data_IF_136081253214
#
_entry.id   IF_136081253214
#
_cell.length_a   1.000
_cell.length_b   1.000
_cell.length_c   1.000
_cell.angle_alpha   90.00
_cell.angle_beta   90.00
_cell.angle_gamma   90.00
#
_symmetry.space_group_name_H-M   'P 1'
#
loop_
_entity.id
_entity.type
_entity.pdbx_description
1 polymer ?
#
# COMPACT_ATOMS: atom_id res chain seq x y z
N UNK A 1 -15.86 4.07 -21.70
CA UNK A 1 -15.84 4.88 -20.55
C UNK A 1 -14.40 3.91 -20.01
N UNK A 2 -13.29 4.08 -19.45
CA UNK A 2 -12.53 3.79 -18.83
C UNK A 2 -12.71 3.30 -17.18
N UNK A 3 -12.10 1.98 -17.00
CA UNK A 3 -12.08 1.53 -15.94
C UNK A 3 -11.53 1.67 -14.82
N UNK A 4 -11.13 1.90 -13.61
CA UNK A 4 -10.20 2.33 -12.37
C UNK A 4 -10.85 1.20 -11.60
N UNK A 5 -9.53 0.32 -11.18
CA UNK A 5 -9.90 -0.13 -9.83
C UNK A 5 -9.00 0.49 -8.76
N UNK A 6 -9.67 0.84 -7.76
CA UNK A 6 -8.75 1.35 -6.23
C UNK A 6 -8.59 0.00 -5.18
N UNK A 7 -7.76 -0.23 -4.59
CA UNK A 7 -6.80 -0.99 -4.22
C UNK A 7 -6.78 -0.21 -2.52
N UNK A 8 -7.48 -0.67 -1.83
CA UNK A 8 -6.72 0.45 -0.70
C UNK A 8 -5.88 -0.48 0.03
N UNK A 9 -4.89 0.39 1.02
CA UNK A 9 -4.25 0.35 2.60
C UNK A 9 -4.99 -0.10 3.24
N UNK A 10 -4.52 -0.29 4.61
CA UNK A 10 -4.92 -0.51 5.84
C UNK A 10 -5.70 0.46 6.35
N UNK A 11 -6.57 -0.17 7.81
CA UNK A 11 -7.26 0.89 8.59
C UNK A 11 -8.57 1.15 7.62
N UNK A 12 -9.36 0.67 6.67
CA UNK A 12 -10.05 0.78 6.13
C UNK A 12 -11.33 0.39 6.11
N UNK A 13 -11.26 -0.71 7.26
CA UNK A 13 -12.49 -1.43 8.03
C UNK A 13 -13.53 -0.54 9.00
N UNK A 14 -14.50 -0.19 8.81
CA UNK A 14 -15.47 0.40 9.77
C UNK A 14 -16.93 -0.95 10.15
N UNK A 15 -16.96 -0.47 11.29
CA UNK A 15 -18.16 -1.17 12.29
C UNK A 15 -19.36 -1.02 11.48
N UNK A 16 -19.63 0.10 10.39
CA UNK A 16 -21.15 0.51 9.36
C UNK A 16 -20.88 -0.49 8.46
N UNK A 17 -19.68 -1.05 8.11
CA UNK A 17 -19.85 -1.80 6.83
C UNK A 17 -20.03 -3.64 7.06
N UNK A 18 -21.09 -3.20 7.11
CA UNK A 18 -21.88 -4.43 7.92
C UNK A 18 -21.89 -5.72 6.77
N UNK A 19 -21.67 -5.63 5.41
CA UNK A 19 -20.55 -6.37 4.57
C UNK A 19 -20.03 -5.72 3.45
N UNK A 20 -18.97 -6.23 2.74
CA UNK A 20 -17.71 -5.87 1.95
C UNK A 20 -18.07 -4.72 0.71
N UNK A 21 -19.34 -5.20 0.28
CA UNK A 21 -20.76 -4.18 -0.45
C UNK A 21 -20.46 -3.32 0.01
N UNK A 22 -20.64 -2.57 0.95
CA UNK A 22 -21.06 -1.60 1.97
C UNK A 22 -19.69 -0.80 1.78
N UNK A 23 -18.39 -1.71 2.44
CA UNK A 23 -17.28 -1.54 2.40
C UNK A 23 -16.93 -0.56 1.17
N UNK A 24 -17.07 -1.66 0.20
CA UNK A 24 -16.86 -0.58 -1.44
C UNK A 24 -17.35 0.60 -1.82
N UNK A 25 -19.06 0.55 -2.02
CA UNK A 25 -19.41 1.33 -1.76
C UNK A 25 -19.10 2.44 -1.23
N UNK A 26 -18.38 2.72 -0.02
CA UNK A 26 -17.60 3.32 1.35
C UNK A 26 -16.57 4.08 0.22
N UNK A 27 -15.85 3.51 0.28
CA UNK A 27 -14.58 3.49 -0.29
C UNK A 27 -14.25 4.16 -1.38
N UNK A 28 -15.65 3.72 -2.66
CA UNK A 28 -15.23 4.44 -3.90
C UNK A 28 -16.29 5.74 -3.41
N UNK A 29 -17.02 6.17 -2.72
CA UNK A 29 -17.44 7.55 -2.68
C UNK A 29 -16.11 8.27 -2.37
N UNK A 30 -15.34 8.19 -1.18
CA UNK A 30 -14.56 8.87 -0.66
C UNK A 30 -13.05 8.61 -1.59
N UNK A 31 -12.86 7.91 -2.48
CA UNK A 31 -11.71 8.00 -3.54
C UNK A 31 -11.96 9.13 -4.54
N UNK A 32 -13.66 8.71 -4.98
CA UNK A 32 -14.02 9.49 -6.08
C UNK A 32 -14.32 11.02 -5.52
N UNK A 33 -14.37 11.41 -4.46
CA UNK A 33 -14.41 12.91 -3.51
C UNK A 33 -13.12 13.25 -3.37
N UNK A 34 -12.06 12.16 -3.86
CA UNK A 34 -10.37 12.88 -3.45
C UNK A 34 -10.37 13.20 -5.09
N UNK A 35 -10.22 12.44 -5.90
CA UNK A 35 -9.88 12.73 -7.36
C UNK A 35 -10.95 13.75 -7.98
N UNK A 36 -11.92 14.40 -7.13
CA UNK A 36 -12.83 15.48 -7.68
C UNK A 36 -13.12 15.45 -9.69
N UNK A 37 -13.22 16.07 -9.61
CA UNK A 37 -13.57 16.40 -11.53
C UNK A 37 -12.60 15.81 -12.47
N UNK A 38 -11.24 15.90 -11.69
CA UNK A 38 -10.19 15.96 -12.59
C UNK A 38 -10.22 15.43 -13.89
N UNK A 39 -10.89 13.84 -13.77
CA UNK A 39 -10.83 12.64 -14.79
C UNK A 39 -12.23 12.15 -15.46
N UNK A 40 -12.30 12.94 -15.68
CA UNK A 40 -13.97 13.35 -16.29
C UNK A 40 -14.50 11.96 -17.11
N UNK A 41 -15.03 11.15 -16.92
CA UNK A 41 -15.71 10.01 -17.66
C UNK A 41 -15.20 8.74 -16.73
N UNK A 42 -14.20 8.95 -15.31
CA UNK A 42 -13.67 7.48 -14.82
C UNK A 42 -15.07 7.04 -14.26
N UNK A 43 -15.01 5.14 -14.80
CA UNK A 43 -15.51 4.45 -13.73
C UNK A 43 -14.57 4.12 -12.80
N UNK A 44 -14.83 4.84 -11.76
CA UNK A 44 -14.51 3.80 -10.59
C UNK A 44 -14.86 3.25 -10.04
N UNK A 45 -14.17 1.36 -9.44
CA UNK A 45 -14.96 0.68 -8.79
C UNK A 45 -13.75 0.26 -7.60
N UNK A 46 -13.81 -0.04 -6.24
CA UNK A 46 -12.93 -0.41 -5.01
C UNK A 46 -12.92 -1.93 -4.93
N UNK A 47 -12.38 -2.51 -4.70
CA UNK A 47 -11.36 -3.69 -4.23
C UNK A 47 -11.30 -3.92 -2.67
N UNK A 48 -12.53 -4.50 -2.27
CA UNK A 48 -12.67 -3.95 -0.44
C UNK A 48 -12.21 -5.54 0.38
N UNK A 49 -11.55 -5.63 1.25
CA UNK A 49 -11.11 -6.86 1.96
C UNK A 49 -11.01 -6.46 3.23
N UNK A 50 -10.69 -4.81 4.16
CA UNK A 50 -10.56 -4.50 5.29
C UNK A 50 -11.15 -5.57 6.20
N UNK A 51 -12.41 -6.69 5.96
CA UNK A 51 -13.17 -6.76 6.68
C UNK A 51 -12.29 -8.34 7.03
N UNK A 52 -11.20 -8.91 6.25
CA UNK A 52 -10.41 -9.75 6.60
C UNK A 52 -9.14 -9.67 7.15
N UNK A 53 -8.54 -8.33 7.18
CA UNK A 53 -7.80 -7.78 8.18
C UNK A 53 -8.12 -7.44 9.55
N UNK A 54 -9.21 -7.47 9.92
CA UNK A 54 -9.56 -6.72 11.11
C UNK A 54 -8.97 -8.13 12.30
N UNK A 55 -9.11 -7.69 13.35
CA UNK A 55 -8.36 -7.54 14.50
C UNK A 55 -9.91 -7.80 15.20
N UNK A 56 -9.54 -9.44 16.11
CA UNK A 56 -10.53 -9.86 16.77
C UNK A 56 -10.42 -9.29 18.46
N UNK A 57 -9.31 -8.87 18.02
CA UNK A 57 -8.87 -8.49 19.70
C UNK A 57 -9.56 -6.79 20.16
N UNK A 58 -9.97 -6.76 21.18
CA UNK A 58 -9.84 -5.22 21.50
C UNK A 58 -9.24 -4.24 21.53
N UNK A 59 -7.51 -5.29 21.83
CA UNK A 59 -6.54 -4.49 21.96
C UNK A 59 -5.45 -4.00 20.70
N UNK A 60 -5.14 -2.49 20.84
CA UNK A 60 -4.11 -2.31 19.95
C UNK A 60 -2.71 -2.71 20.30
N UNK A 61 -2.36 -3.83 20.99
CA UNK A 61 -1.18 -4.41 21.25
C UNK A 61 -0.75 -5.05 20.52
N UNK A 62 0.46 -4.65 19.97
CA UNK A 62 1.62 -5.75 18.97
C UNK A 62 2.06 -6.70 19.53
N UNK A 63 1.49 -7.61 18.85
CA UNK A 63 2.39 -9.03 18.92
C UNK A 63 3.95 -8.85 18.28
N UNK A 64 3.87 -10.72 19.01
CA UNK A 64 5.60 -10.49 18.01
C UNK A 64 5.99 -10.40 16.63
N UNK A 65 5.11 -10.97 16.13
CA UNK A 65 4.86 -10.79 14.81
C UNK A 65 5.22 -9.00 14.34
N UNK A 66 4.35 -8.51 14.93
CA UNK A 66 4.43 -7.01 14.50
C UNK A 66 5.87 -6.73 15.11
N UNK A 67 6.55 -6.93 15.90
CA UNK A 67 7.71 -6.46 16.11
C UNK A 67 8.68 -6.71 15.56
N UNK A 68 8.67 -8.07 15.21
CA UNK A 68 9.58 -8.37 14.05
C UNK A 68 9.64 -7.80 12.66
N UNK A 69 8.44 -7.50 12.32
CA UNK A 69 8.50 -5.81 11.13
C UNK A 69 8.64 -4.95 11.54
N UNK A 70 8.53 -4.26 12.55
CA UNK A 70 8.48 -3.20 12.56
C UNK A 70 10.23 -3.12 13.13
N UNK A 71 10.48 -4.13 13.59
CA UNK A 71 12.59 -4.09 13.46
C UNK A 71 13.20 -4.14 11.97
N UNK A 72 12.26 -5.13 11.44
CA UNK A 72 12.82 -5.01 9.67
C UNK A 72 12.92 -3.88 9.40
N UNK A 73 11.21 -2.63 9.33
CA UNK A 73 11.42 -1.59 8.86
C UNK A 73 12.28 -0.57 9.54
N UNK A 74 12.63 -0.99 11.09
CA UNK A 74 13.81 0.31 11.72
C UNK A 74 15.02 0.57 10.76
N UNK A 75 15.46 -1.21 11.13
CA UNK A 75 16.73 -1.48 10.10
C UNK A 75 16.99 -0.90 8.76
N UNK A 76 15.85 -0.84 8.23
CA UNK A 76 15.68 -0.21 6.24
C UNK A 76 15.59 1.69 6.66
N UNK A 77 15.18 1.85 7.87
CA UNK A 77 15.77 3.75 8.17
C UNK A 77 17.16 3.67 9.05
N UNK A 78 17.78 2.62 8.67
CA UNK A 78 19.61 2.99 9.62
C UNK A 78 19.29 2.97 10.88
N UNK A 79 17.98 2.00 11.51
CA UNK A 79 18.04 2.42 12.70
C UNK A 79 18.30 0.96 13.57
N UNK A 80 18.98 0.41 14.42
CA UNK A 80 19.63 -0.86 14.73
C UNK A 80 19.13 -1.07 16.61
N UNK A 81 17.83 -1.44 16.15
CA UNK A 81 17.32 -1.27 17.68
C UNK A 81 17.91 -2.88 18.65
N UNK A 82 18.98 -3.42 18.35
CA UNK A 82 19.25 -4.53 18.90
C UNK A 82 19.57 -4.93 20.30
N UNK A 83 20.11 -3.55 20.77
CA UNK A 83 21.17 -3.12 21.79
C UNK A 83 20.01 -1.99 22.64
N UNK A 84 18.83 -2.01 22.41
CA UNK A 84 17.59 -1.22 22.93
C UNK A 84 16.54 -2.85 24.61
N UNK A 85 17.10 -2.63 25.41
CA UNK A 85 16.20 -3.34 26.53
C UNK A 85 14.82 -2.48 27.52
N UNK A 86 13.71 -3.33 27.13
CA UNK A 86 12.60 -2.93 27.74
C UNK A 86 11.54 -3.70 27.36
N UNK A 87 10.40 -3.51 27.95
CA UNK A 87 8.93 -3.96 27.28
C UNK A 87 8.46 -3.47 25.98
N UNK A 88 8.44 -4.27 25.47
CA UNK A 88 7.71 -4.12 23.70
C UNK A 88 7.41 -2.42 23.23
N UNK A 89 6.31 -2.06 24.17
CA UNK A 89 5.65 -0.91 24.16
C UNK A 89 6.90 0.33 24.07
N UNK A 90 8.10 0.00 25.32
CA UNK A 90 9.07 1.19 25.34
C UNK A 90 9.91 1.38 24.02
N UNK A 91 10.24 0.06 23.92
CA UNK A 91 11.27 -0.29 22.48
C UNK A 91 10.14 0.84 21.19
N UNK A 92 8.71 0.22 20.68
CA UNK A 92 8.82 0.74 19.87
C UNK A 92 8.76 2.02 19.68
N UNK A 93 8.52 2.86 20.79
CA UNK A 93 8.31 4.39 21.32
C UNK A 93 9.84 4.69 21.01
N UNK A 94 10.92 4.25 21.27
CA UNK A 94 12.26 4.38 21.13
C UNK A 94 12.63 4.47 19.40
N UNK A 95 12.04 3.61 18.87
CA UNK A 95 12.17 3.27 17.28
C UNK A 95 11.85 4.11 17.00
N UNK A 96 10.43 4.25 16.63
CA UNK A 96 9.60 5.61 16.73
C UNK A 96 9.86 7.13 16.72
N UNK A 97 10.85 7.31 17.68
CA UNK A 97 11.49 8.36 17.39
C UNK A 97 12.77 8.34 16.97
N UNK A 98 13.60 7.49 16.67
CA UNK A 98 14.30 7.24 15.70
C UNK A 98 14.70 7.71 14.39
N UNK A 99 12.82 6.64 13.88
CA UNK A 99 12.54 7.12 12.80
C UNK A 99 12.22 8.95 12.59
N UNK A 100 11.39 9.01 13.26
CA UNK A 100 11.10 10.32 13.16
C UNK A 100 11.60 11.47 13.24
N UNK A 101 13.49 11.38 13.60
CA UNK A 101 14.81 12.30 13.85
C UNK A 101 14.94 12.46 12.17
N UNK A 102 15.33 11.02 11.60
CA UNK A 102 15.41 10.97 10.42
C UNK A 102 14.75 11.08 9.02
N UNK A 103 13.42 10.72 9.19
CA UNK A 103 12.60 11.21 8.47
C UNK A 103 11.97 12.41 8.49
N UNK A 104 11.94 13.32 9.42
CA UNK A 104 11.57 14.69 9.62
C UNK A 104 10.10 14.81 10.31
N UNK A 105 9.59 13.74 10.99
CA UNK A 105 8.36 13.68 11.00
C UNK A 105 8.34 13.99 12.66
N UNK A 106 7.01 13.77 13.40
CA UNK A 106 7.16 13.66 14.96
C UNK A 106 6.84 12.75 15.13
N UNK A 107 7.42 12.09 16.04
CA UNK A 107 7.36 10.98 17.05
C UNK A 107 5.82 10.23 17.07
N UNK A 108 4.73 10.83 17.74
CA UNK A 108 3.23 10.71 17.49
C UNK A 108 2.74 10.25 16.50
N UNK A 109 3.32 11.24 15.45
CA UNK A 109 2.34 10.56 13.80
C UNK A 109 3.47 8.80 13.43
N UNK A 110 5.00 8.47 13.63
CA UNK A 110 4.99 7.70 13.10
C UNK A 110 4.56 6.55 13.98
N UNK A 111 4.67 6.64 15.14
CA UNK A 111 4.16 5.86 16.25
C UNK A 111 2.70 5.10 15.97
N UNK A 112 1.90 5.93 15.66
CA UNK A 112 0.65 5.91 15.54
C UNK A 112 0.08 5.45 14.02
N UNK A 113 1.50 5.23 13.18
CA UNK A 113 0.93 4.65 12.08
C UNK A 113 2.06 3.36 11.95
N UNK A 114 3.07 3.05 12.64
CA UNK A 114 3.02 1.83 12.84
C UNK A 114 1.99 1.12 13.55
N UNK A 115 1.77 1.41 14.78
CA UNK A 115 0.60 0.65 15.24
C UNK A 115 -0.81 0.16 14.22
N UNK A 116 -0.83 1.11 13.69
CA UNK A 116 -1.83 1.10 12.57
C UNK A 116 -0.94 -0.18 11.47
N UNK A 117 -0.32 0.11 11.21
CA UNK A 117 -0.03 -0.13 9.68
C UNK A 117 0.75 -2.31 10.00
N UNK A 118 1.45 -2.35 10.90
CA UNK A 118 1.83 -3.60 11.17
C UNK A 118 1.49 -4.44 11.30
N UNK A 119 0.28 -4.23 11.98
CA UNK A 119 -0.50 -5.17 12.73
C UNK A 119 -1.65 -6.24 11.67
N UNK A 120 -2.08 -5.62 10.95
CA UNK A 120 -2.80 -5.45 9.08
C UNK A 120 -1.72 -6.19 8.32
N UNK A 121 -0.63 -5.45 8.35
CA UNK A 121 0.72 -6.54 7.14
C UNK A 121 1.21 -7.67 7.72
N UNK A 122 1.33 -7.56 9.03
CA UNK A 122 1.27 -8.94 10.09
C UNK A 122 0.14 -9.80 9.89
N UNK A 123 -0.84 -9.57 10.21
CA UNK A 123 -1.65 -10.34 9.62
C UNK A 123 -1.82 -11.23 8.41
N UNK A 124 -2.29 -10.08 6.87
CA UNK A 124 -1.93 -10.67 5.62
C UNK A 124 -0.97 -11.77 5.79
N UNK A 125 0.20 -11.62 6.35
CA UNK A 125 1.29 -12.53 5.76
C UNK A 125 1.32 -14.02 6.59
N UNK A 126 0.63 -14.00 8.10
CA UNK A 126 0.44 -14.66 8.90
C UNK A 126 -1.01 -15.40 8.89
N UNK A 127 -1.40 -15.75 7.44
CA UNK A 127 -2.62 -16.85 7.24
C UNK A 127 -3.73 -15.89 6.63
N UNK A 128 -4.01 -14.55 6.60
CA UNK A 128 -4.93 -13.51 5.22
C UNK A 128 -5.10 -13.68 4.09
N UNK A 129 -3.68 -14.00 3.70
CA UNK A 129 -3.26 -13.35 2.35
C UNK A 129 -3.85 -14.17 1.27
N UNK A 130 -3.82 -15.53 1.38
CA UNK A 130 -4.75 -16.14 0.48
C UNK A 130 -6.63 -15.90 0.22
N UNK A 131 -6.66 -15.16 1.31
CA UNK A 131 -8.43 -15.18 0.94
C UNK A 131 -8.61 -13.18 0.73
N UNK A 132 -7.87 -12.68 1.14
CA UNK A 132 -7.39 -11.35 0.55
C UNK A 132 -7.04 -11.23 -0.86
N UNK A 133 -6.07 -12.12 -1.07
CA UNK A 133 -5.77 -12.23 -2.61
C UNK A 133 -7.03 -12.76 -3.72
N UNK A 134 -7.74 -13.73 -3.08
CA UNK A 134 -8.84 -13.86 -4.01
C UNK A 134 -10.05 -12.80 -4.09
N UNK A 135 -10.24 -12.44 -2.73
CA UNK A 135 -11.26 -11.08 -2.65
C UNK A 135 -10.76 -10.05 -3.78
N UNK A 136 -9.48 -10.10 -4.48
CA UNK A 136 -9.11 -8.47 -4.91
C UNK A 136 -9.05 -9.16 -6.49
N UNK A 137 -8.60 -10.27 -6.66
CA UNK A 137 -8.68 -11.41 -8.15
C UNK A 137 -9.61 -11.56 -8.29
N UNK A 138 -11.35 -11.64 -7.59
CA UNK A 138 -12.31 -11.52 -7.82
C UNK A 138 -13.00 -10.19 -8.42
N UNK A 139 -12.62 -9.11 -7.91
CA UNK A 139 -12.71 -7.88 -8.11
C UNK A 139 -11.99 -7.61 -9.53
N UNK A 140 -10.91 -7.91 -10.06
CA UNK A 140 -9.74 -7.73 -10.91
C UNK A 140 -10.74 -8.45 -12.31
N UNK A 141 -11.09 -9.36 -12.24
CA UNK A 141 -11.78 -10.30 -12.92
C UNK A 141 -13.11 -9.85 -13.36
N UNK A 142 -13.77 -9.16 -12.41
CA UNK A 142 -15.25 -9.01 -12.27
C UNK A 142 -15.11 -7.67 -13.31
N UNK A 143 -14.35 -6.64 -12.87
CA UNK A 143 -14.23 -5.14 -13.40
C UNK A 143 -13.75 -5.24 -14.20
N UNK A 144 -12.15 -5.53 -14.84
CA UNK A 144 -11.00 -6.00 -15.99
C UNK A 144 -10.93 -4.33 -16.07
N UNK A 145 -10.25 -3.81 -15.08
CA UNK A 145 -9.81 -2.63 -15.40
C UNK A 145 -8.98 -2.34 -16.06
N UNK A 146 -8.78 -1.26 -17.05
CA UNK A 146 -7.83 -0.63 -17.68
C UNK A 146 -6.80 0.01 -17.00
N UNK A 147 -7.01 0.48 -15.47
CA UNK A 147 -6.00 0.85 -14.50
C UNK A 147 -6.29 0.31 -13.39
N UNK A 148 -5.16 -0.10 -12.61
CA UNK A 148 -5.44 -0.26 -10.83
C UNK A 148 -4.59 0.65 -10.96
N UNK A 149 -5.11 1.38 -9.09
CA UNK A 149 -4.25 2.06 -8.11
C UNK A 149 -4.58 1.37 -7.19
N UNK A 150 -3.43 1.31 -6.52
CA UNK A 150 -2.99 0.62 -5.43
C UNK A 150 -2.13 1.26 -4.09
N UNK A 151 -2.97 1.55 -3.36
CA UNK A 151 -2.17 2.50 -2.38
C UNK A 151 -1.85 1.44 -1.12
N UNK A 152 -0.42 2.00 -0.33
CA UNK A 152 0.26 0.88 0.85
C UNK A 152 0.25 -0.38 0.84
N UNK A 153 -0.11 -0.94 1.65
CA UNK A 153 -0.73 -2.45 1.94
C UNK A 153 -1.29 -3.00 0.64
N UNK A 154 -2.35 -2.37 0.00
CA UNK A 154 -2.86 -2.63 -1.52
C UNK A 154 -2.12 -2.74 -2.26
N UNK A 155 -0.91 -1.72 -2.79
CA UNK A 155 0.21 -2.64 -3.37
C UNK A 155 0.83 -4.08 -3.28
N UNK A 156 0.85 -4.01 -2.33
CA UNK A 156 1.19 -5.48 -1.82
C UNK A 156 0.23 -6.87 -2.36
N UNK A 157 -0.90 -6.64 -2.39
CA UNK A 157 -2.07 -7.24 -2.73
C UNK A 157 -2.60 -7.11 -4.08
N UNK A 158 -2.43 -6.07 -4.81
CA UNK A 158 -2.56 -5.95 -5.97
C UNK A 158 -1.36 -6.59 -7.21
N UNK A 159 0.12 -6.59 -6.65
CA UNK A 159 1.00 -7.29 -7.14
C UNK A 159 0.91 -8.61 -7.10
N UNK A 160 0.81 -9.34 -5.75
CA UNK A 160 -0.14 -10.87 -6.19
C UNK A 160 -1.16 -11.43 -6.68
N UNK A 161 -1.71 -10.71 -6.77
CA UNK A 161 -3.16 -11.20 -7.65
C UNK A 161 -2.99 -10.53 -8.57
N UNK A 162 -2.02 -9.59 -9.20
CA UNK A 162 -1.95 -9.22 -11.10
C UNK A 162 -0.90 -10.74 -10.93
N UNK A 163 -0.23 -11.48 -10.21
CA UNK A 163 0.75 -12.20 -10.83
C UNK A 163 0.20 -13.78 -11.48
N UNK A 164 -1.20 -13.69 -10.60
CA UNK A 164 -1.78 -15.02 -10.63
C UNK A 164 -2.87 -14.95 -11.83
N UNK A 165 -2.82 -14.15 -12.39
CA UNK A 165 -3.87 -14.00 -13.70
C UNK A 165 -3.36 -13.61 -15.32
N UNK A 166 -1.92 -14.17 -15.75
CA UNK A 166 -1.32 -14.44 -16.73
C UNK A 166 -2.64 -14.31 -17.76
N UNK A 167 -2.80 -13.74 -18.78
CA UNK A 167 -3.91 -14.42 -19.75
C UNK A 167 -4.83 -13.92 -19.60
N UNK A 168 -5.18 -13.82 -18.73
CA UNK A 168 -6.86 -13.53 -18.04
C UNK A 168 -7.47 -11.47 -17.88
N UNK A 169 -6.19 -10.76 -18.20
CA UNK A 169 -6.24 -9.39 -18.22
C UNK A 169 -5.76 -8.49 -18.86
N UNK A 170 -5.53 -7.38 -19.26
CA UNK A 170 -4.94 -6.53 -19.91
C UNK A 170 -5.03 -5.25 -19.06
N UNK A 171 -3.91 -4.94 -17.87
CA UNK A 171 -3.96 -3.39 -17.30
C UNK A 171 -3.12 -2.85 -18.06
N UNK A 172 -3.53 -1.83 -18.69
CA UNK A 172 -2.67 -0.65 -19.39
C UNK A 172 -1.56 0.05 -18.14
N UNK A 173 -2.33 0.38 -16.65
CA UNK A 173 -1.72 0.94 -15.80
C UNK A 173 -1.49 0.29 -14.74
N UNK A 174 -0.80 0.32 -13.84
CA UNK A 174 -0.79 -0.15 -11.97
C UNK A 174 -0.13 0.93 -11.61
N UNK A 175 -0.81 2.17 -11.21
CA UNK A 175 0.07 2.99 -10.48
C UNK A 175 -0.39 2.33 -8.83
N UNK A 176 1.22 2.45 -8.21
CA UNK A 176 1.09 2.24 -6.78
C UNK A 176 1.70 3.90 -5.98
N UNK A 177 0.97 3.87 -4.91
CA UNK A 177 0.97 5.22 -4.32
C UNK A 177 1.45 4.68 -2.76
N UNK A 178 2.40 5.57 -2.25
CA UNK A 178 3.34 5.04 -0.93
C UNK A 178 3.38 3.86 -0.63
N UNK A 179 4.07 2.67 -1.92
CA UNK A 179 4.07 1.50 -1.57
C UNK A 179 5.13 1.15 -0.81
N UNK A 180 5.06 -0.10 0.02
CA UNK A 180 5.90 -0.69 0.92
C UNK A 180 6.66 -1.67 0.25
N UNK A 181 6.40 -1.49 -1.12
CA UNK A 181 7.62 -3.05 -1.92
C UNK A 181 8.18 -3.15 -1.85
N UNK A 182 9.38 -2.44 -1.62
CA UNK A 182 10.72 -2.33 -2.00
C UNK A 182 11.45 -2.75 -0.33
N UNK A 183 10.27 -2.38 0.74
CA UNK A 183 10.77 -2.47 2.07
C UNK A 183 11.25 -4.01 2.42
N UNK A 184 12.36 -4.43 3.03
CA UNK A 184 13.33 -5.14 2.74
C UNK A 184 13.01 -6.01 4.03
N UNK A 185 12.98 -7.27 3.66
CA UNK A 185 12.57 -8.70 4.92
C UNK A 185 11.24 -8.54 5.07
N UNK A 186 10.51 -7.07 5.47
CA UNK A 186 9.01 -6.90 6.08
C UNK A 186 8.33 -7.14 4.91
N UNK A 187 8.87 -6.99 3.99
CA UNK A 187 7.73 -6.94 2.67
C UNK A 187 8.52 -7.15 1.40
N UNK A 188 9.61 -7.30 1.06
CA UNK A 188 10.20 -7.64 -0.51
C UNK A 188 10.36 -9.30 -0.38
N UNK A 189 11.21 -9.17 0.55
CA UNK A 189 11.34 -11.08 0.79
C UNK A 189 10.44 -11.71 0.84
N UNK A 190 8.83 -11.74 1.25
CA UNK A 190 7.84 -12.60 1.73
C UNK A 190 7.05 -11.99 0.35
N UNK A 191 7.09 -11.86 -0.77
CA UNK A 191 6.40 -11.34 -2.00
C UNK A 191 6.04 -12.92 -2.37
N UNK A 192 5.20 -12.81 -3.18
CA UNK A 192 4.61 -14.10 -4.31
C UNK A 192 3.98 -14.07 -5.21
N UNK A 193 4.63 -13.73 -6.44
CA UNK A 193 5.55 -14.34 -6.64
C UNK A 193 7.22 -13.79 -5.55
N UNK A 194 7.86 -14.69 -4.67
CA UNK A 194 9.08 -13.67 -4.33
C UNK A 194 10.40 -13.29 -5.01
N UNK A 195 11.08 -12.30 -4.47
CA UNK A 195 12.51 -11.88 -5.75
C UNK A 195 13.64 -12.81 -6.25
N UNK A 196 13.85 -13.34 -7.43
CA UNK A 196 15.20 -13.64 -7.75
C UNK A 196 16.17 -13.26 -8.32
N UNK A 197 17.16 -13.37 -7.64
CA UNK A 197 18.58 -12.23 -7.75
C UNK A 197 18.22 -11.35 -6.82
N UNK A 198 17.85 -10.48 -6.29
CA UNK A 198 17.56 -9.23 -5.25
C UNK A 198 16.78 -8.54 -6.33
N UNK A 199 15.49 -9.48 -7.50
CA UNK A 199 14.85 -8.68 -7.97
C UNK A 199 13.34 -9.09 -8.16
N UNK A 200 12.51 -8.05 -8.12
CA UNK A 200 11.27 -8.56 -8.30
C UNK A 200 10.99 -8.46 -9.50
N UNK A 201 9.71 -9.25 -9.96
CA UNK A 201 8.89 -8.87 -11.30
C UNK A 201 7.68 -8.51 -11.71
N UNK A 202 7.67 -7.29 -12.64
CA UNK A 202 6.44 -6.87 -12.83
C UNK A 202 5.60 -7.75 -13.62
N UNK A 203 4.09 -8.03 -12.91
CA UNK A 203 3.28 -9.08 -13.20
C UNK A 203 2.78 -8.62 -15.31
N UNK A 204 3.05 -9.61 -15.80
CA UNK A 204 2.55 -9.88 -16.81
C UNK A 204 1.60 -9.32 -17.80
N UNK A 205 0.39 -8.99 -16.56
CA UNK A 205 -0.29 -8.76 -17.22
C UNK A 205 -0.92 -7.42 -17.49
N UNK A 206 0.18 -6.19 -16.55
CA UNK A 206 0.25 -5.33 -16.56
C UNK A 206 1.50 -4.28 -17.75
N UNK A 207 0.91 -3.50 -18.40
CA UNK A 207 2.04 -3.08 -19.44
C UNK A 207 2.79 -2.13 -18.93
N UNK A 208 2.29 -1.18 -17.89
CA UNK A 208 2.98 0.15 -17.38
C UNK A 208 2.85 0.47 -15.90
N UNK A 209 3.74 0.09 -15.35
CA UNK A 209 3.95 0.27 -13.63
C UNK A 209 4.60 1.55 -13.39
N UNK A 210 3.58 2.81 -12.43
CA UNK A 210 4.47 3.93 -12.11
C UNK A 210 4.15 3.35 -10.65
N UNK A 211 5.27 4.22 -9.97
CA UNK A 211 5.14 4.41 -8.72
C UNK A 211 5.29 6.10 -8.11
N UNK A 212 4.73 6.52 -7.17
CA UNK A 212 4.20 7.52 -6.65
C UNK A 212 4.41 7.77 -5.39
N UNK A 213 5.59 8.42 -4.29
CA UNK A 213 5.72 8.26 -2.86
C UNK A 213 5.83 9.97 -2.91
N UNK A 214 5.12 9.98 -1.44
CA UNK A 214 5.35 11.42 -0.64
C UNK A 214 7.00 11.35 -0.11
N UNK A 215 7.47 12.65 -0.34
CA UNK A 215 8.97 13.02 0.28
C UNK A 215 9.28 12.59 1.70
N UNK A 216 8.10 12.38 2.57
CA UNK A 216 7.46 12.33 3.97
C UNK A 216 7.11 11.05 4.45
N UNK A 217 6.90 10.24 3.62
CA UNK A 217 6.25 8.71 3.56
C UNK A 217 6.97 7.77 4.28
N UNK A 218 7.16 7.62 5.64
CA UNK A 218 7.68 6.65 6.15
C UNK A 218 7.80 5.10 6.33
N UNK A 219 6.38 5.08 5.31
CA UNK A 219 6.26 3.39 4.83
C UNK A 219 6.43 2.69 3.72
N UNK A 220 6.54 4.21 2.61
CA UNK A 220 7.45 4.30 1.27
C UNK A 220 8.62 3.97 1.18
N UNK A 221 9.34 2.83 1.98
CA UNK A 221 10.59 3.24 1.66
C UNK A 221 11.40 1.34 1.76
N UNK A 222 12.84 1.72 1.27
CA UNK A 222 13.96 2.62 0.85
C UNK A 222 13.42 3.68 -0.61
N UNK A 223 13.31 5.04 -0.02
CA UNK A 223 13.08 5.85 -1.18
C UNK A 223 13.90 5.90 -2.58
N UNK A 224 13.26 5.84 -3.76
CA UNK A 224 13.89 5.76 -5.25
C UNK A 224 14.31 4.25 -5.47
N UNK A 225 13.97 3.16 -4.41
CA UNK A 225 14.71 1.62 -4.37
C UNK A 225 13.53 0.76 -5.37
N UNK A 226 12.06 1.19 -5.58
CA UNK A 226 10.87 0.50 -5.63
C UNK A 226 11.70 -0.14 -7.46
N UNK A 227 12.44 1.22 -8.35
CA UNK A 227 12.29 0.71 -9.65
C UNK A 227 13.63 0.21 -9.82
N UNK A 228 15.08 0.79 -8.34
CA UNK A 228 15.88 -0.70 -8.52
C UNK A 228 15.77 -2.15 -8.85
N UNK A 229 14.68 -2.44 -7.77
CA UNK A 229 14.38 -4.25 -7.16
C UNK A 229 13.11 -4.49 -8.44
N UNK A 230 12.46 -3.73 -8.88
CA UNK A 230 11.41 -4.45 -9.79
C UNK A 230 12.28 -3.38 -11.08
N UNK A 231 12.43 -4.22 -11.98
CA UNK A 231 12.79 -3.29 -13.43
C UNK A 231 11.59 -3.01 -14.20
N UNK A 232 11.69 -2.45 -14.82
CA UNK A 232 10.28 -1.59 -15.35
C UNK A 232 9.40 -0.63 -14.86
N UNK A 233 9.56 -0.63 -13.59
CA UNK A 233 9.13 0.19 -13.19
C UNK A 233 9.71 2.03 -13.13
N UNK A 234 8.48 2.88 -13.32
CA UNK A 234 8.63 3.89 -13.22
C UNK A 234 8.49 4.79 -12.36
N UNK A 235 9.94 5.44 -11.39
CA UNK A 235 9.28 6.20 -10.18
C UNK A 235 9.55 7.84 -10.38
N UNK A 236 8.34 7.51 -10.38
CA UNK A 236 8.15 9.12 -10.70
C UNK A 236 9.08 10.57 -9.09
N UNK A 237 9.12 11.64 -9.67
CA UNK A 237 9.90 12.12 -8.29
C UNK A 237 8.93 12.23 -7.47
N UNK A 238 9.27 12.28 -6.09
CA UNK A 238 8.76 12.32 -4.57
C UNK A 238 7.88 13.71 -4.82
N UNK A 239 5.83 13.77 -4.57
CA UNK A 239 5.67 14.73 -4.64
C UNK A 239 5.56 15.04 -2.63
N UNK A 240 4.87 16.20 -2.65
CA UNK A 240 4.23 16.46 -0.99
C UNK A 240 2.97 16.59 -0.89
N UNK A 241 2.54 15.74 -0.36
CA UNK A 241 1.35 16.10 0.43
C UNK A 241 1.03 16.33 1.57
N UNK A 242 -0.07 15.67 2.16
CA UNK A 242 -0.51 16.68 3.48
C UNK A 242 0.81 16.33 4.66
N UNK A 243 1.09 17.51 5.21
CA UNK A 243 2.31 17.06 6.04
C UNK A 243 1.91 16.46 7.57
N UNK A 244 1.04 17.34 7.97
CA UNK A 244 0.28 15.91 9.04
C UNK A 244 -0.01 14.59 8.81
N UNK A 245 0.13 13.86 7.80
CA UNK A 245 -0.56 12.58 7.38
C UNK A 245 0.31 12.10 5.97
N UNK A 246 1.63 12.26 5.99
CA UNK A 246 2.68 12.11 4.50
C UNK A 246 2.31 10.82 3.84
N UNK A 247 1.19 9.80 4.63
CA UNK A 247 0.67 8.61 4.00
C UNK A 247 -0.77 8.33 3.67
N UNK A 248 -1.49 9.56 3.63
CA UNK A 248 -3.06 9.47 3.09
C UNK A 248 -3.23 9.21 2.14
N UNK A 249 -4.20 8.26 1.80
CA UNK A 249 -4.93 8.22 0.70
C UNK A 249 -5.37 9.28 -0.13
N UNK A 250 -6.00 9.51 0.57
CA UNK A 250 -6.37 10.98 -0.14
C UNK A 250 -6.14 11.84 -0.53
N UNK A 251 -4.75 12.16 0.31
CA UNK A 251 -4.39 13.55 -0.25
C UNK A 251 -3.36 13.16 -1.31
N UNK A 252 -2.68 11.60 -1.52
CA UNK A 252 -2.41 11.44 -2.85
C UNK A 252 -3.08 11.64 -3.78
N UNK A 253 -4.48 11.15 -4.27
CA UNK A 253 -5.25 11.02 -4.85
C UNK A 253 -5.76 12.50 -5.25
N UNK A 254 -6.09 13.49 -4.23
CA UNK A 254 -6.09 14.85 -4.56
C UNK A 254 -4.54 15.52 -4.82
N UNK A 255 -3.38 14.79 -5.46
CA UNK A 255 -2.06 15.94 -5.87
C UNK A 255 -2.40 15.78 -7.68
N UNK A 256 -1.61 16.63 -7.93
CA UNK A 256 -2.28 16.58 -9.68
C UNK A 256 -1.34 15.36 -10.20
N UNK A 257 -0.17 15.13 -10.11
CA UNK A 257 0.99 14.02 -10.53
C UNK A 257 -0.11 13.01 -10.43
N UNK A 258 -0.42 12.45 -9.35
CA UNK A 258 -1.37 11.59 -9.64
C UNK A 258 -2.78 11.14 -10.56
N UNK A 259 -3.54 12.47 -10.46
CA UNK A 259 -5.08 12.91 -11.38
C UNK A 259 -4.23 12.36 -12.92
N UNK A 260 -2.84 13.30 -13.16
CA UNK A 260 -2.66 13.30 -14.15
C UNK A 260 -1.75 11.82 -14.82
N UNK A 261 -1.12 11.17 -14.08
CA UNK A 261 -0.52 9.78 -14.24
C UNK A 261 -1.87 8.38 -14.70
N UNK A 262 -3.08 9.29 -13.69
CA UNK A 262 -4.46 8.17 -13.91
C UNK A 262 -4.83 8.87 -15.77
N UNK A 263 -4.84 10.05 -15.48
CA UNK A 263 -5.53 10.15 -17.42
C UNK A 263 -4.36 10.07 -18.36
N UNK A 264 -3.40 9.90 -18.10
CA UNK A 264 -2.49 9.60 -19.14
C UNK A 264 -2.75 8.05 -19.40
N UNK A 265 -3.01 7.07 -18.23
CA UNK A 265 -3.05 5.50 -18.37
C UNK A 265 -4.50 4.87 -19.23
N UNK A 266 -5.31 6.23 -19.23
CA UNK A 266 -6.53 6.09 -19.65
C UNK A 266 -6.14 6.32 -20.80
N UNK A 267 -5.53 7.03 -21.98
CA UNK A 267 -5.55 7.46 -23.20
C UNK A 267 -4.15 6.74 -23.70
N UNK A 268 -3.38 5.74 -23.13
CA UNK A 268 -2.45 5.15 -24.04
C UNK A 268 -3.24 3.68 -24.56
N UNK A 269 -3.99 3.57 -25.09
CA UNK A 269 -4.88 2.21 -25.72
C UNK A 269 -4.90 2.26 -27.30
#
# INVERSE_FOLDING_TARGET
>A
MTRLLGIHGVRNYKAADTDPGLGAKRLRADWLEALGDRIPGLGLETAYYADLLRSERQSDELGDADVVLIEQWALAWGVDPSGVQGRATGWVRWVCGQVAQRSGQRPAVVEKTVRMFFPEVGRYFAGRRAAVRERVRDALLRHRPDVVVAHSLGSVVAYEALHGLADELDVRLLLTLGSPLALPHAVFHRLDPGPRDGKGTRPAVVRRWVNVADAGDFVAIPKGELARVFPGVEELPEISIAPAWPHGVRDYLRHRTVSETIATGMRTG
#
